data_IF_310627991509
#
_entry.id   IF_310627991509
#
_cell.length_a   1.000
_cell.length_b   1.000
_cell.length_c   1.000
_cell.angle_alpha   90.00
_cell.angle_beta   90.00
_cell.angle_gamma   90.00
#
_symmetry.space_group_name_H-M   'P 1'
#
loop_
_entity.id
_entity.type
_entity.pdbx_description
1 polymer ?
#
# COMPACT_ATOMS: atom_id res chain seq x y z
N UNK A 1 -14.64 17.60 26.05
CA UNK A 1 -14.73 16.62 24.47
C UNK A 1 -15.90 17.49 24.34
N UNK A 2 -16.98 18.51 23.42
CA UNK A 2 -18.07 17.76 22.84
C UNK A 2 -18.15 16.76 21.70
N UNK A 3 -18.02 15.80 21.76
CA UNK A 3 -18.45 14.95 20.45
C UNK A 3 -19.53 15.58 19.68
N UNK A 4 -19.63 16.81 18.54
CA UNK A 4 -20.59 17.23 17.92
C UNK A 4 -20.94 16.18 17.40
N UNK A 5 -22.37 14.86 18.18
CA UNK A 5 -22.89 14.21 17.03
C UNK A 5 -23.44 14.85 16.07
N UNK A 6 -23.17 14.17 15.14
CA UNK A 6 -23.85 14.68 13.53
C UNK A 6 -23.87 15.98 12.89
N UNK A 7 -22.37 15.64 12.24
CA UNK A 7 -22.47 16.91 10.70
C UNK A 7 -23.59 16.37 9.62
N UNK A 8 -25.06 17.01 9.47
CA UNK A 8 -25.69 16.51 8.88
C UNK A 8 -25.53 17.19 7.83
N UNK A 9 -25.69 16.48 6.59
CA UNK A 9 -25.00 16.82 5.65
C UNK A 9 -26.39 16.65 4.12
N UNK A 10 -26.66 18.09 4.27
CA UNK A 10 -27.65 17.82 3.08
C UNK A 10 -27.71 18.02 1.53
N UNK A 11 -26.47 17.78 1.25
CA UNK A 11 -26.30 17.78 0.08
C UNK A 11 -24.57 17.05 -0.45
N UNK A 12 -25.15 16.27 -1.63
CA UNK A 12 -23.65 14.88 -1.69
C UNK A 12 -23.02 15.98 -2.00
N UNK A 13 -22.38 16.99 -2.40
CA UNK A 13 -21.26 17.76 -2.31
C UNK A 13 -20.47 18.02 -1.03
N UNK A 14 -21.09 18.81 -0.68
CA UNK A 14 -20.45 18.67 0.85
C UNK A 14 -19.90 17.56 1.88
N UNK A 15 -20.32 16.33 1.11
CA UNK A 15 -20.18 14.87 2.07
C UNK A 15 -18.52 14.92 0.88
N UNK A 16 -19.32 15.05 -0.42
CA UNK A 16 -17.65 14.72 -0.98
C UNK A 16 -16.44 15.94 -0.87
N UNK A 17 -16.54 16.65 0.37
CA UNK A 17 -15.46 17.33 0.38
C UNK A 17 -14.48 16.47 1.39
N UNK A 18 -13.23 16.89 0.78
CA UNK A 18 -11.68 16.19 1.23
C UNK A 18 -11.67 16.58 2.94
N UNK A 19 -11.96 17.55 3.05
CA UNK A 19 -12.01 18.36 5.10
C UNK A 19 -12.80 19.09 4.97
N UNK A 20 -13.70 17.99 5.59
CA UNK A 20 -15.04 18.67 5.87
C UNK A 20 -15.32 19.88 7.13
N UNK A 21 -13.97 19.92 8.27
CA UNK A 21 -14.04 20.35 8.97
C UNK A 21 -12.74 21.67 9.23
N UNK A 22 -13.21 22.82 10.06
CA UNK A 22 -12.02 24.19 9.75
C UNK A 22 -10.90 23.08 10.48
N UNK A 23 -11.49 22.77 11.45
CA UNK A 23 -10.33 22.16 12.23
C UNK A 23 -9.34 20.96 11.88
N UNK A 24 -9.40 20.27 10.58
CA UNK A 24 -9.24 19.49 10.09
C UNK A 24 -8.02 19.81 8.73
N UNK A 25 -8.42 21.16 8.64
CA UNK A 25 -8.04 22.16 7.61
C UNK A 25 -6.55 22.48 8.35
N UNK A 26 -6.63 23.33 9.43
CA UNK A 26 -5.56 23.44 10.26
C UNK A 26 -4.61 22.84 10.82
N UNK A 27 -5.36 21.92 11.55
CA UNK A 27 -4.44 20.47 11.47
C UNK A 27 -3.56 19.80 10.23
N UNK A 28 -4.40 20.10 8.65
CA UNK A 28 -3.25 19.51 8.46
C UNK A 28 -2.50 20.44 7.51
N UNK A 29 -3.04 21.63 7.63
CA UNK A 29 -1.97 23.31 7.28
C UNK A 29 -0.40 22.87 8.56
N UNK A 30 -1.05 22.78 9.62
CA UNK A 30 0.41 22.85 10.46
C UNK A 30 1.23 21.61 10.35
N UNK A 31 0.64 20.65 9.75
CA UNK A 31 1.29 18.94 9.41
C UNK A 31 2.34 19.32 8.48
N UNK A 32 1.40 19.83 7.52
CA UNK A 32 2.27 20.09 6.57
C UNK A 32 3.49 21.65 6.47
N UNK A 33 3.46 22.26 7.40
CA UNK A 33 4.08 23.09 8.03
C UNK A 33 5.23 22.94 8.91
N UNK A 34 4.97 22.05 9.87
CA UNK A 34 5.96 21.14 10.54
C UNK A 34 6.45 20.09 9.37
N UNK A 35 6.41 19.56 8.33
CA UNK A 35 6.61 18.94 7.66
C UNK A 35 7.83 19.47 6.68
N UNK A 36 7.56 20.53 6.46
CA UNK A 36 8.63 21.56 5.78
C UNK A 36 9.70 22.07 6.94
N UNK A 37 9.34 22.54 7.43
CA UNK A 37 10.25 23.07 8.71
C UNK A 37 11.60 21.73 9.23
N UNK A 38 10.57 20.82 9.50
CA UNK A 38 11.61 19.37 10.46
C UNK A 38 12.85 19.60 9.62
N UNK A 39 13.29 19.54 8.64
CA UNK A 39 14.75 18.89 7.33
C UNK A 39 15.56 20.17 8.19
N UNK A 40 15.24 21.44 8.68
CA UNK A 40 16.01 22.25 9.58
C UNK A 40 16.13 22.39 10.96
N UNK A 41 15.29 21.83 11.60
CA UNK A 41 15.00 21.44 13.12
C UNK A 41 15.56 19.86 13.36
N UNK A 42 16.06 19.18 12.37
CA UNK A 42 16.85 18.08 12.67
C UNK A 42 17.84 17.82 12.74
N UNK A 43 18.46 18.77 11.80
CA UNK A 43 20.43 18.37 11.89
C UNK A 43 20.75 19.70 12.93
N UNK A 44 20.29 20.42 13.98
CA UNK A 44 20.83 20.61 15.23
C UNK A 44 20.33 19.27 16.57
N UNK A 45 19.12 18.54 16.36
CA UNK A 45 18.66 17.68 16.75
C UNK A 45 19.55 16.54 17.21
N UNK A 46 19.89 16.05 15.61
CA UNK A 46 20.88 14.52 15.46
C UNK A 46 22.03 15.17 16.05
N UNK A 47 22.91 15.94 15.96
CA UNK A 47 23.93 16.61 16.70
C UNK A 47 23.65 16.42 18.13
N UNK A 48 22.69 16.66 18.49
CA UNK A 48 22.75 16.64 20.05
C UNK A 48 22.06 15.14 20.62
N UNK A 49 22.07 14.20 19.92
CA UNK A 49 21.35 12.94 19.94
C UNK A 49 22.48 12.03 19.39
N UNK A 50 24.04 12.13 19.13
CA UNK A 50 24.65 11.33 18.34
C UNK A 50 23.85 10.38 17.47
N UNK A 51 23.05 10.88 16.46
CA UNK A 51 22.14 9.77 15.45
C UNK A 51 21.83 10.87 14.13
N UNK A 52 21.49 10.33 12.99
CA UNK A 52 21.30 10.84 11.52
C UNK A 52 19.24 10.72 11.83
N UNK A 53 18.97 11.86 12.47
CA UNK A 53 17.60 11.95 12.72
C UNK A 53 16.67 11.96 11.07
N UNK A 54 17.66 12.99 10.08
CA UNK A 54 17.06 13.15 9.35
C UNK A 54 17.36 11.31 8.23
N UNK A 55 17.91 10.53 8.07
CA UNK A 55 17.91 9.57 7.75
C UNK A 55 17.01 8.77 8.75
N UNK A 56 16.83 8.86 9.69
CA UNK A 56 15.25 8.15 10.43
C UNK A 56 13.73 8.37 9.45
N UNK A 57 13.99 9.86 9.64
CA UNK A 57 12.66 10.25 8.69
C UNK A 57 12.21 10.04 7.42
N UNK A 58 13.69 9.45 6.63
CA UNK A 58 13.75 9.21 5.25
C UNK A 58 13.07 7.56 5.60
N UNK A 59 13.94 7.15 6.34
CA UNK A 59 12.96 5.58 6.59
C UNK A 59 11.36 5.38 6.84
N UNK A 60 11.08 6.28 7.78
CA UNK A 60 9.76 6.44 8.53
C UNK A 60 8.91 6.67 7.35
N UNK A 61 9.18 7.70 6.35
CA UNK A 61 8.74 8.19 4.94
C UNK A 61 8.24 7.06 4.24
N UNK A 62 9.65 6.19 3.94
CA UNK A 62 9.25 5.20 2.65
C UNK A 62 8.27 3.88 3.31
N UNK A 63 8.15 3.71 5.10
CA UNK A 63 7.81 2.87 5.78
C UNK A 63 6.14 3.12 5.68
N UNK A 64 5.98 4.63 6.06
CA UNK A 64 4.59 4.92 5.52
C UNK A 64 3.67 4.86 4.39
N UNK A 65 4.58 4.65 3.02
CA UNK A 65 3.61 4.37 1.44
C UNK A 65 3.47 3.03 1.49
N UNK A 66 4.35 2.09 2.06
CA UNK A 66 4.43 0.58 2.24
C UNK A 66 3.24 0.33 3.18
N UNK A 67 2.94 0.95 4.37
CA UNK A 67 1.80 0.83 5.28
C UNK A 67 0.78 1.14 5.32
N UNK A 68 0.09 2.42 3.89
CA UNK A 68 -0.83 2.82 3.07
C UNK A 68 -1.26 1.45 2.02
N UNK A 69 -0.29 1.40 1.21
CA UNK A 69 -0.25 -0.24 0.93
C UNK A 69 -0.96 -1.31 1.32
N UNK A 70 -0.36 -1.82 2.60
CA UNK A 70 -1.03 -2.83 3.46
C UNK A 70 -2.01 -2.40 3.59
N UNK A 71 -2.53 -0.87 4.01
CA UNK A 71 -4.27 -1.09 5.03
C UNK A 71 -4.93 -0.87 3.76
N UNK A 72 -4.38 -0.54 2.81
CA UNK A 72 -5.70 -0.59 1.52
C UNK A 72 -6.28 -2.36 0.99
N UNK A 73 -5.00 -2.97 1.45
CA UNK A 73 -5.47 -4.54 1.53
C UNK A 73 -6.29 -4.65 2.46
N UNK A 74 -5.49 -4.71 3.73
CA UNK A 74 -5.83 -5.31 4.83
C UNK A 74 -7.04 -4.67 5.30
N UNK A 75 -6.91 -3.32 5.51
CA UNK A 75 -7.81 -2.42 5.58
C UNK A 75 -9.13 -2.12 4.83
N UNK A 76 -9.71 -2.10 3.69
CA UNK A 76 -9.95 -1.73 3.11
C UNK A 76 -10.98 -3.02 2.25
N UNK A 77 -10.09 -4.24 2.16
CA UNK A 77 -10.63 -5.65 1.16
C UNK A 77 -11.26 -6.92 2.60
N UNK A 78 -9.93 -6.35 3.76
CA UNK A 78 -10.14 -7.37 4.78
C UNK A 78 -9.65 -8.48 4.37
N UNK A 79 -8.21 -8.56 3.44
CA UNK A 79 -7.13 -9.58 3.32
C UNK A 79 -6.34 -9.25 4.13
N UNK A 80 -5.88 -10.45 5.16
CA UNK A 80 -4.82 -10.41 5.43
C UNK A 80 -3.60 -10.91 4.59
N UNK A 81 -2.46 -9.89 4.57
CA UNK A 81 -1.18 -9.87 3.98
C UNK A 81 -0.01 -9.88 4.99
N UNK A 82 0.79 -11.10 5.03
CA UNK A 82 2.15 -11.19 5.88
C UNK A 82 3.46 -10.88 4.87
N UNK A 83 3.17 -10.98 3.46
CA UNK A 83 3.71 -11.00 2.52
C UNK A 83 4.28 -9.71 1.91
N UNK A 84 3.53 -8.59 2.17
CA UNK A 84 3.60 -7.42 1.58
C UNK A 84 4.82 -6.40 2.00
N UNK A 85 6.05 -6.83 2.69
CA UNK A 85 7.64 -6.37 2.83
C UNK A 85 7.72 -6.94 1.29
N UNK A 86 8.22 -8.03 1.07
CA UNK A 86 8.73 -8.62 -0.16
C UNK A 86 8.52 -8.06 -1.29
N UNK A 87 7.16 -8.00 -1.67
CA UNK A 87 6.66 -7.09 -2.89
C UNK A 87 7.35 -5.76 -2.47
N UNK A 88 7.47 -5.11 -2.02
CA UNK A 88 8.40 -3.63 -1.32
C UNK A 88 9.20 -3.84 -1.75
N UNK A 89 10.21 -5.24 -1.30
CA UNK A 89 11.66 -5.58 -1.61
C UNK A 89 11.84 -5.79 -3.13
N UNK A 90 11.02 -6.38 -3.71
CA UNK A 90 10.96 -6.50 -5.54
C UNK A 90 11.08 -5.16 -6.24
N UNK A 91 9.95 -4.25 -5.39
CA UNK A 91 10.34 -2.88 -6.36
C UNK A 91 11.48 -2.22 -6.06
N UNK A 92 12.01 -2.32 -4.94
CA UNK A 92 13.50 -1.56 -4.69
C UNK A 92 14.43 -2.32 -5.84
N UNK A 93 15.02 -3.87 -5.68
CA UNK A 93 15.42 -4.20 -6.08
C UNK A 93 15.14 -4.22 -7.71
N UNK A 94 14.23 -3.77 -7.89
CA UNK A 94 13.81 -3.76 -9.48
C UNK A 94 14.35 -2.33 -9.73
N UNK A 95 14.16 -1.09 -9.00
CA UNK A 95 14.53 0.03 -9.19
C UNK A 95 15.92 0.19 -9.30
N UNK A 96 16.81 -0.66 -8.40
CA UNK A 96 18.17 -0.60 -8.53
C UNK A 96 18.46 -1.29 -10.18
N UNK A 97 18.31 -2.39 -10.37
CA UNK A 97 18.42 -3.16 -11.19
C UNK A 97 18.19 -1.75 -12.90
N UNK A 98 17.30 -1.30 -13.02
CA UNK A 98 16.97 -0.51 -13.50
C UNK A 98 17.90 0.82 -14.13
N UNK A 99 18.14 1.35 -13.24
CA UNK A 99 18.98 2.24 -12.23
C UNK A 99 20.44 2.31 -13.01
N UNK A 100 21.06 0.99 -12.11
CA UNK A 100 22.32 0.73 -12.20
C UNK A 100 22.30 -0.34 -13.56
N UNK A 101 21.58 -0.99 -14.06
CA UNK A 101 21.87 -2.00 -15.56
C UNK A 101 21.97 -1.50 -16.26
N UNK A 102 20.32 -0.74 -16.63
CA UNK A 102 19.97 -0.41 -18.03
C UNK A 102 19.75 1.05 -18.16
N UNK A 103 20.22 2.03 -16.74
CA UNK A 103 20.92 3.13 -17.24
C UNK A 103 19.24 4.29 -17.05
N UNK A 104 18.08 3.66 -16.89
CA UNK A 104 16.98 4.40 -16.66
C UNK A 104 16.79 5.63 -15.78
N UNK A 105 16.71 6.64 -16.26
CA UNK A 105 17.03 7.64 -15.60
C UNK A 105 15.64 7.23 -14.22
N UNK A 106 16.04 7.69 -13.11
CA UNK A 106 15.63 7.68 -11.64
C UNK A 106 13.86 8.07 -11.39
N UNK A 107 13.17 8.91 -12.84
CA UNK A 107 11.36 9.17 -12.64
C UNK A 107 11.18 8.13 -13.17
N UNK A 108 11.61 7.63 -14.80
CA UNK A 108 11.17 6.37 -15.22
C UNK A 108 11.49 5.12 -14.45
N UNK A 109 12.49 4.98 -13.71
CA UNK A 109 12.75 3.98 -13.14
C UNK A 109 12.02 3.41 -11.94
N UNK A 110 11.27 4.67 -11.38
CA UNK A 110 10.07 4.66 -10.12
C UNK A 110 9.03 3.99 -10.32
N UNK A 111 7.78 4.45 -11.75
CA UNK A 111 6.94 4.11 -11.81
C UNK A 111 7.20 2.22 -12.82
N UNK A 112 7.88 2.33 -13.38
CA UNK A 112 8.47 0.73 -14.33
C UNK A 112 8.40 -0.03 -12.71
N UNK A 113 9.58 0.65 -11.54
CA UNK A 113 9.71 -0.56 -10.76
C UNK A 113 8.51 -1.13 -9.93
N UNK A 114 7.28 -0.28 -9.77
CA UNK A 114 6.37 -0.36 -9.26
C UNK A 114 5.21 -1.16 -10.26
N UNK A 115 5.14 -1.14 -11.19
CA UNK A 115 4.92 -2.17 -12.37
C UNK A 115 5.60 -3.87 -12.37
N UNK A 116 6.69 -3.58 -12.13
CA UNK A 116 7.21 -5.18 -11.69
C UNK A 116 6.98 -5.61 -10.42
N UNK A 117 7.07 -4.79 -9.58
CA UNK A 117 6.68 -5.06 -7.99
C UNK A 117 4.78 -5.59 -8.41
N UNK A 118 3.80 -5.02 -9.09
CA UNK A 118 2.75 -5.53 -9.62
C UNK A 118 2.64 -6.52 -10.17
N UNK A 119 3.22 -6.88 -11.29
CA UNK A 119 3.14 -8.05 -11.95
C UNK A 119 3.31 -9.21 -11.16
N UNK A 120 5.02 -9.27 -10.39
CA UNK A 120 5.50 -10.11 -9.19
C UNK A 120 3.66 -10.51 -8.54
N UNK A 121 3.43 -9.71 -7.76
CA UNK A 121 2.30 -9.72 -7.23
C UNK A 121 1.17 -10.10 -7.63
N UNK A 122 0.99 -10.19 -8.74
CA UNK A 122 -0.32 -10.48 -9.50
C UNK A 122 0.01 -12.01 -9.76
N UNK A 123 1.00 -12.32 -10.06
CA UNK A 123 1.47 -13.86 -10.02
C UNK A 123 1.18 -14.54 -8.59
N UNK A 124 1.68 -13.84 -7.50
CA UNK A 124 1.57 -14.76 -6.23
C UNK A 124 0.18 -14.48 -6.27
N UNK A 125 -0.54 -13.10 -6.37
CA UNK A 125 -1.69 -13.08 -5.68
C UNK A 125 -2.88 -13.68 -6.38
N UNK A 126 -2.92 -14.19 -7.65
CA UNK A 126 -4.00 -14.28 -8.35
C UNK A 126 -4.49 -16.04 -7.52
N UNK A 127 -2.71 -16.87 -7.69
CA UNK A 127 -3.23 -18.62 -6.72
C UNK A 127 -3.54 -18.05 -5.70
N UNK A 128 -3.09 -16.65 -4.76
CA UNK A 128 -3.77 -16.90 -3.00
C UNK A 128 -5.44 -16.26 -3.07
N UNK A 129 -5.95 -15.88 -4.34
CA UNK A 129 -7.07 -15.30 -4.27
C UNK A 129 -8.17 -16.63 -4.15
N UNK A 130 -7.59 -17.51 -4.01
CA UNK A 130 -8.83 -18.89 -4.17
C UNK A 130 -8.26 -19.22 -2.27
N UNK A 131 -7.57 -18.70 -1.66
CA UNK A 131 -7.57 -19.14 -0.31
C UNK A 131 -8.49 -17.71 0.52
N UNK A 132 -8.79 -18.04 1.62
CA UNK A 132 -9.85 -17.18 3.02
C UNK A 132 -9.17 -17.16 3.62
N UNK A 133 -9.16 -16.43 4.56
CA UNK A 133 -9.06 -15.62 6.13
C UNK A 133 -7.40 -16.57 6.58
N UNK A 134 -7.22 -16.75 7.25
CA UNK A 134 -5.91 -17.54 8.20
C UNK A 134 -5.06 -18.27 6.90
N UNK A 135 -5.68 -18.94 6.20
CA UNK A 135 -4.79 -19.83 4.58
C UNK A 135 -4.38 -18.56 3.88
N UNK A 136 -4.89 -17.75 3.72
CA UNK A 136 -4.25 -16.25 2.81
C UNK A 136 -3.19 -15.73 3.18
N UNK A 137 -3.37 -15.51 4.41
CA UNK A 137 -2.12 -15.47 5.56
C UNK A 137 -0.65 -16.22 5.25
N UNK A 138 -1.17 -17.53 5.75
CA UNK A 138 0.04 -18.03 5.37
C UNK A 138 0.43 -18.38 3.95
N UNK A 139 -0.32 -18.23 3.05
CA UNK A 139 -0.02 -18.76 1.19
C UNK A 139 0.90 -17.22 1.46
N UNK A 140 0.28 -15.87 2.06
CA UNK A 140 0.98 -14.84 1.87
C UNK A 140 2.74 -14.71 2.23
N UNK A 141 2.74 -15.14 3.48
CA UNK A 141 3.79 -15.89 3.94
C UNK A 141 5.14 -16.65 3.20
N UNK A 142 4.02 -17.73 3.05
CA UNK A 142 5.37 -18.54 2.05
C UNK A 142 5.61 -18.15 0.74
N UNK A 143 4.76 -16.89 -0.01
CA UNK A 143 5.23 -16.11 -1.41
C UNK A 143 6.66 -14.81 -0.60
N UNK A 144 6.23 -14.60 0.49
CA UNK A 144 7.51 -13.77 1.07
C UNK A 144 8.87 -14.44 1.38
N UNK A 145 8.63 -15.69 1.81
CA UNK A 145 10.51 -16.75 1.68
C UNK A 145 10.42 -16.53 0.71
N UNK A 146 9.71 -17.32 -0.55
CA UNK A 146 10.51 -17.69 -1.70
C UNK A 146 11.04 -16.43 -3.14
N UNK A 147 9.87 -15.24 -2.31
CA UNK A 147 10.83 -13.91 -3.39
C UNK A 147 11.82 -13.79 -2.01
N UNK A 148 12.30 -13.57 -1.05
CA UNK A 148 13.15 -13.53 -0.45
C UNK A 148 14.50 -14.79 -0.47
N UNK A 149 14.01 -15.80 -0.67
CA UNK A 149 14.89 -17.46 -0.97
C UNK A 149 15.57 -16.53 -2.90
N UNK A 150 14.72 -16.28 -3.32
CA UNK A 150 15.16 -15.86 -4.87
C UNK A 150 15.97 -14.43 -4.79
N UNK A 151 16.00 -13.47 -4.45
CA UNK A 151 16.53 -12.31 -4.24
C UNK A 151 17.96 -12.57 -3.38
N UNK A 152 18.33 -13.22 -2.75
CA UNK A 152 19.14 -14.19 -2.09
C UNK A 152 20.48 -15.10 -3.24
N UNK A 153 19.70 -16.07 -3.31
CA UNK A 153 20.53 -16.91 -4.22
C UNK A 153 20.51 -16.33 -5.67
N UNK A 154 19.83 -15.15 -6.23
CA UNK A 154 20.35 -14.55 -7.50
C UNK A 154 21.14 -13.74 -7.86
N UNK A 155 22.07 -14.45 -7.72
CA UNK A 155 23.92 -13.02 -7.42
C UNK A 155 23.98 -12.21 -8.69
N UNK A 156 23.42 -12.91 -9.48
CA UNK A 156 23.72 -12.14 -11.39
C UNK A 156 23.05 -11.23 -11.02
N UNK A 157 21.56 -11.24 -10.49
CA UNK A 157 20.57 -10.32 -10.96
C UNK A 157 20.59 -9.10 -9.81
N UNK A 158 20.55 -9.75 -8.45
CA UNK A 158 20.64 -8.77 -7.36
C UNK A 158 21.82 -8.68 -6.02
N UNK A 159 22.63 -9.26 -7.04
CA UNK A 159 24.22 -9.33 -6.12
C UNK A 159 24.06 -9.92 -4.79
N UNK A 160 23.04 -10.94 -4.44
CA UNK A 160 22.59 -12.20 -3.80
C UNK A 160 22.93 -11.50 -1.87
N UNK A 161 23.54 -11.78 -1.52
CA UNK A 161 23.69 -11.91 0.25
C UNK A 161 24.10 -10.46 0.18
N UNK A 162 25.26 -9.91 -0.76
CA UNK A 162 25.83 -8.28 -0.61
C UNK A 162 25.16 -7.59 -0.90
N UNK A 163 23.75 -7.71 -1.62
CA UNK A 163 22.95 -6.56 -1.89
C UNK A 163 23.57 -6.08 -3.11
N UNK A 164 22.78 -4.88 -3.78
CA UNK A 164 23.17 -3.50 -4.68
C UNK A 164 23.61 -2.37 -4.11
N UNK A 165 24.96 -2.02 -4.51
CA UNK A 165 25.07 -0.69 -4.03
C UNK A 165 24.38 0.27 -5.03
N UNK A 166 23.84 1.15 -4.40
CA UNK A 166 22.50 2.44 -5.61
C UNK A 166 23.70 3.57 -5.43
N UNK A 167 24.13 4.10 -6.49
CA UNK A 167 24.18 5.74 -6.93
C UNK A 167 23.18 6.36 -6.50
N UNK A 168 23.52 7.73 -5.63
CA UNK A 168 22.30 8.55 -5.61
C UNK A 168 21.62 9.36 -6.38
N UNK A 169 20.48 8.83 -6.53
CA UNK A 169 19.51 9.18 -7.70
C UNK A 169 19.77 10.88 -7.84
N UNK A 170 19.77 10.87 -9.40
CA UNK A 170 19.79 12.04 -9.95
C UNK A 170 18.52 12.60 -10.63
N UNK A 171 18.26 14.02 -9.82
CA UNK A 171 16.64 14.80 -9.88
C UNK A 171 17.30 15.96 -10.91
N UNK A 172 16.53 15.50 -12.45
CA UNK A 172 17.06 16.76 -13.19
C UNK A 172 18.19 17.60 -13.53
N UNK A 173 18.93 17.17 -12.91
CA UNK A 173 20.79 16.84 -13.37
C UNK A 173 20.99 17.78 -11.75
N UNK A 174 20.14 17.62 -10.92
CA UNK A 174 20.66 17.58 -9.10
C UNK A 174 21.18 16.64 -8.61
N UNK A 175 21.57 16.09 -8.09
CA UNK A 175 22.80 14.89 -7.37
C UNK A 175 21.76 14.74 -6.21
N UNK A 176 20.99 13.87 -5.26
CA UNK A 176 20.19 14.00 -4.10
C UNK A 176 20.96 13.34 -3.17
N UNK A 177 22.51 13.94 -3.17
CA UNK A 177 23.37 13.39 -2.25
C UNK A 177 23.50 13.64 -0.81
N UNK A 178 22.47 14.54 -0.66
CA UNK A 178 22.29 15.30 0.38
C UNK A 178 20.89 14.20 1.22
N UNK A 179 20.88 13.93 2.39
CA UNK A 179 19.46 13.79 3.19
C UNK A 179 18.34 14.61 3.10
N UNK A 180 18.88 15.37 3.07
CA UNK A 180 17.86 16.85 3.39
C UNK A 180 16.50 17.31 1.89
N UNK A 181 17.74 16.94 0.72
CA UNK A 181 17.07 16.65 -0.55
C UNK A 181 16.05 15.60 -1.23
N UNK A 182 16.59 14.14 -0.47
CA UNK A 182 16.05 12.86 -0.33
C UNK A 182 14.97 13.14 0.67
N UNK A 183 15.00 13.73 2.06
CA UNK A 183 13.67 13.88 2.37
C UNK A 183 12.72 14.42 1.81
N UNK A 184 12.65 15.89 1.11
CA UNK A 184 11.56 16.05 0.38
C UNK A 184 10.76 15.29 -0.65
N UNK A 185 11.94 14.39 -1.19
CA UNK A 185 11.43 13.44 -2.58
C UNK A 185 10.46 12.63 -1.68
N UNK A 186 11.15 12.21 -0.71
CA UNK A 186 10.40 11.06 -0.40
C UNK A 186 8.24 11.47 0.27
N UNK A 187 9.04 12.81 1.24
CA UNK A 187 7.42 13.15 1.58
C UNK A 187 6.53 13.58 0.71
N UNK A 188 6.99 14.32 -0.44
CA UNK A 188 6.25 14.04 -1.47
C UNK A 188 5.38 13.01 -2.15
N UNK A 189 6.59 11.89 -2.16
CA UNK A 189 5.75 10.49 -2.61
C UNK A 189 4.00 10.66 -1.47
N UNK A 190 4.97 10.30 -0.41
CA UNK A 190 3.60 10.40 0.73
C UNK A 190 2.95 10.87 0.64
N UNK A 191 2.60 12.03 0.18
CA UNK A 191 1.58 12.97 -0.07
C UNK A 191 1.28 12.49 -0.82
N UNK A 192 1.41 12.12 -2.68
CA UNK A 192 1.01 11.96 -3.68
C UNK A 192 0.11 10.64 -3.43
N UNK A 193 0.89 9.60 -2.72
CA UNK A 193 0.20 8.50 -2.21
C UNK A 193 -0.73 8.29 -1.51
N UNK A 194 -0.78 9.15 -0.14
CA UNK A 194 -2.03 9.59 0.58
C UNK A 194 -3.22 9.87 0.18
N UNK A 195 -2.94 10.99 -1.12
CA UNK A 195 -3.98 11.74 -2.02
C UNK A 195 -4.38 10.50 -3.12
N UNK A 196 -4.08 9.83 -3.64
CA UNK A 196 -3.95 8.69 -4.20
C UNK A 196 -4.94 7.88 -3.64
N UNK A 197 -4.63 7.52 -2.25
CA UNK A 197 -5.10 6.52 -1.44
C UNK A 197 -6.27 6.56 -1.15
N UNK A 198 -6.62 7.89 -0.76
CA UNK A 198 -8.01 9.13 -0.20
C UNK A 198 -8.37 8.94 -1.50
N UNK A 199 -8.41 9.24 -2.78
CA UNK A 199 -9.00 9.03 -4.26
C UNK A 199 -9.74 7.99 -4.44
N UNK A 200 -8.83 6.31 -4.34
CA UNK A 200 -9.24 5.76 -4.40
C UNK A 200 -9.95 4.83 -3.89
N UNK A 201 -10.37 5.12 -2.47
CA UNK A 201 -11.14 4.98 -1.47
C UNK A 201 -12.38 5.17 -1.63
N UNK A 202 -12.69 6.50 -2.35
CA UNK A 202 -13.50 7.31 -2.41
C UNK A 202 -14.40 6.78 -3.79
N UNK A 203 -13.45 6.40 -4.74
CA UNK A 203 -13.85 5.91 -5.53
C UNK A 203 -14.87 4.62 -5.90
N UNK A 204 -15.69 4.15 -7.36
CA UNK A 204 -16.63 3.19 -7.07
C UNK A 204 -15.05 1.87 -6.83
N UNK A 205 -14.49 1.61 -7.01
CA UNK A 205 -13.36 1.03 -7.05
C UNK A 205 -13.16 0.63 -5.04
N UNK A 206 -13.05 1.80 -4.27
CA UNK A 206 -12.86 1.52 -3.18
C UNK A 206 -14.29 1.34 -2.39
N UNK A 207 -15.71 1.27 -3.17
CA UNK A 207 -17.21 1.09 -2.67
C UNK A 207 -16.96 -0.43 -2.76
N UNK A 208 -16.36 -0.71 -3.67
CA UNK A 208 -16.22 -2.39 -3.93
C UNK A 208 -15.38 -2.80 -3.06
N UNK A 209 -14.19 -2.29 -3.04
CA UNK A 209 -13.07 -2.94 -1.77
C UNK A 209 -14.12 -3.30 -0.36
N UNK A 210 -15.00 -2.23 -0.33
CA UNK A 210 -15.86 -2.45 1.59
C UNK A 210 -16.90 -3.61 1.09
N UNK A 211 -17.55 -3.45 -0.08
CA UNK A 211 -18.36 -4.49 0.09
C UNK A 211 -18.08 -5.69 0.26
N UNK A 212 -16.86 -6.39 -0.64
CA UNK A 212 -15.87 -7.35 -0.93
C UNK A 212 -15.54 -7.86 1.02
N UNK A 213 -15.55 -6.88 1.54
CA UNK A 213 -14.92 -6.85 2.86
C UNK A 213 -15.91 -7.51 3.56
N UNK A 214 -17.17 -6.49 3.74
CA UNK A 214 -18.37 -6.68 5.10
C UNK A 214 -19.04 -7.80 4.32
N UNK A 215 -20.01 -8.09 3.24
CA UNK A 215 -20.40 -9.67 2.48
C UNK A 215 -20.21 -9.74 1.18
N UNK A 216 -19.34 -10.50 1.30
CA UNK A 216 -18.80 -11.02 -0.25
C UNK A 216 -20.15 -11.47 -0.91
N UNK A 217 -20.58 -12.28 -0.43
CA UNK A 217 -22.02 -12.90 -1.25
C UNK A 217 -22.68 -11.91 -2.23
N UNK A 218 -23.20 -10.68 -0.78
CA UNK A 218 -23.83 -10.04 -1.53
C UNK A 218 -23.23 -9.13 -2.27
N UNK A 219 -21.87 -8.51 -2.49
CA UNK A 219 -21.13 -7.98 -3.33
C UNK A 219 -21.28 -8.63 -5.10
N UNK A 220 -21.46 -9.93 -5.39
CA UNK A 220 -21.54 -11.06 -6.21
C UNK A 220 -23.24 -10.46 -6.13
N UNK A 221 -23.90 -10.79 -5.88
CA UNK A 221 -25.45 -10.03 -6.21
C UNK A 221 -25.34 -9.00 -6.99
N UNK A 222 -24.87 -7.97 -6.13
CA UNK A 222 -25.03 -6.36 -7.02
C UNK A 222 -23.73 -6.88 -8.24
N UNK A 223 -23.50 -7.50 -8.85
CA UNK A 223 -22.72 -7.15 -10.15
C UNK A 223 -21.16 -7.10 -10.13
N UNK A 224 -20.78 -6.91 -9.35
CA UNK A 224 -19.17 -6.63 -8.54
C UNK A 224 -18.43 -7.79 -9.16
N UNK A 225 -18.26 -7.94 -10.40
CA UNK A 225 -17.76 -9.21 -10.55
C UNK A 225 -16.33 -9.23 -9.84
N UNK A 226 -16.17 -10.30 -9.39
CA UNK A 226 -14.71 -10.98 -8.73
C UNK A 226 -14.53 -11.71 -9.40
N UNK A 227 -13.33 -11.06 -9.90
CA UNK A 227 -12.08 -12.35 -10.72
C UNK A 227 -12.56 -13.39 -10.53
N UNK A 228 -12.72 -14.41 -10.44
CA UNK A 228 -12.73 -15.52 -9.82
C UNK A 228 -14.05 -16.09 -10.15
N UNK A 229 -13.23 -16.98 -11.21
CA UNK A 229 -13.94 -18.64 -11.50
C UNK A 229 -14.69 -19.27 -10.67
N UNK A 230 -15.99 -19.15 -10.38
CA UNK A 230 -16.37 -20.14 -9.41
C UNK A 230 -17.60 -20.48 -9.96
N UNK A 231 -18.09 -21.43 -9.69
CA UNK A 231 -18.87 -22.27 -10.87
C UNK A 231 -20.16 -21.34 -9.59
N UNK A 232 -21.15 -21.11 -10.57
CA UNK A 232 -22.53 -20.33 -9.47
C UNK A 232 -22.95 -21.62 -8.63
N UNK A 233 -23.22 -20.87 -7.73
CA UNK A 233 -24.33 -21.91 -6.92
C UNK A 233 -25.41 -22.44 -7.43
N UNK A 234 -25.19 -23.85 -7.80
CA UNK A 234 -26.66 -24.78 -8.56
C UNK A 234 -27.60 -24.46 -7.79
N UNK A 235 -28.81 -23.26 -7.97
CA UNK A 235 -30.03 -23.52 -7.78
C UNK A 235 -30.34 -24.84 -7.41
N UNK A 236 -30.98 -25.45 -6.44
CA UNK A 236 -31.55 -26.36 -5.73
C UNK A 236 -30.73 -27.42 -4.99
N UNK A 237 -29.75 -27.47 -4.28
CA UNK A 237 -29.03 -28.21 -3.45
C UNK A 237 -29.09 -27.69 -2.16
N UNK A 238 -29.46 -26.87 -1.34
CA UNK A 238 -30.21 -26.38 -0.05
C UNK A 238 -31.59 -26.32 0.51
N UNK A 239 -32.28 -27.22 -0.49
CA UNK A 239 -33.94 -27.56 -0.21
C UNK A 239 -34.04 -29.14 0.18
N UNK A 240 -32.91 -29.75 -0.01
CA UNK A 240 -32.61 -31.44 0.87
C UNK A 240 -31.98 -31.91 2.11
N UNK A 241 -32.40 -30.30 2.86
CA UNK A 241 -31.90 -30.90 4.49
C UNK A 241 -32.59 -30.05 5.49
N UNK A 242 -33.76 -30.60 5.52
CA UNK A 242 -34.35 -30.69 7.08
C UNK A 242 -35.90 -30.25 6.93
N UNK A 243 -36.80 -30.93 6.40
CA UNK A 243 -38.27 -31.01 6.68
C UNK A 243 -38.42 -32.38 6.94
N UNK A 244 -38.13 -32.83 8.47
CA UNK A 244 -38.89 -34.42 9.34
C UNK A 244 -40.24 -33.89 9.52
N UNK A 245 -41.20 -34.00 8.97
CA UNK A 245 -42.65 -33.99 9.10
C UNK A 245 -42.60 -34.30 10.75
N UNK A 246 -43.48 -33.56 11.87
CA UNK A 246 -43.64 -34.51 13.46
C UNK A 246 -44.50 -35.70 13.32
N UNK A 247 -44.21 -36.26 14.06
CA UNK A 247 -44.43 -37.81 14.60
C UNK A 247 -45.95 -37.57 15.31
N UNK A 248 -47.16 -38.10 14.40
CA UNK A 248 -48.44 -38.09 14.75
C UNK A 248 -48.94 -38.79 16.09
#
# INVERSE_FOLDING_TARGET
MSSKCGVFHQSYQSEMAIFQTWFARGWMALLFAWMLVFPFVAKPMGKALGTNVLYLANLIGIYIIGAQGLNLLTGYTGQISLGHGAFMGVGAYASAILTMRLGVPFWFALPLSGLVAAVVGMFFGIPSLRLKGLYLAIATMAAQFIIQFAMRNWTWLTGGSDGMSVRAPVFFGLPLNTDRRYYFLVYTLVILATLFTKNLTRSRTGRAFVAIRDRYLSAEVMGIRLATSRPAPQPGKELDGGASPPPA
#
